data_IF_265519289604
#
_entry.id   IF_265519289604
#
_cell.length_a   1.000
_cell.length_b   1.000
_cell.length_c   1.000
_cell.angle_alpha   90.00
_cell.angle_beta   90.00
_cell.angle_gamma   90.00
#
_symmetry.space_group_name_H-M   'P 1'
#
loop_
_entity.id
_entity.type
_entity.pdbx_description
1 polymer ?
#
# COMPACT_ATOMS: atom_id res chain seq x y z
N UNK A 1 28.68 17.72 -8.64
CA UNK A 1 27.07 17.59 -8.61
C UNK A 1 26.82 15.78 -8.03
N UNK A 2 27.98 14.95 -8.87
CA UNK A 2 28.08 13.23 -8.42
C UNK A 2 28.18 13.09 -7.04
N UNK A 3 28.42 14.02 -5.94
CA UNK A 3 29.04 13.77 -4.75
C UNK A 3 27.31 13.94 -4.04
N UNK A 4 26.73 14.94 -4.39
CA UNK A 4 25.22 15.59 -4.18
C UNK A 4 24.57 13.89 -3.93
N UNK A 5 24.78 13.54 -5.36
CA UNK A 5 23.98 11.99 -5.56
C UNK A 5 23.99 10.94 -4.94
N UNK A 6 25.47 10.65 -4.46
CA UNK A 6 26.26 9.90 -4.10
C UNK A 6 25.76 9.44 -2.47
N UNK A 7 26.19 10.71 -1.98
CA UNK A 7 25.54 11.20 -0.76
C UNK A 7 24.29 10.67 -0.26
N UNK A 8 23.56 10.94 -1.43
CA UNK A 8 21.95 10.31 -1.13
C UNK A 8 21.73 9.00 -1.14
N UNK A 9 22.35 8.31 -2.10
CA UNK A 9 22.25 7.19 -2.22
C UNK A 9 22.50 5.95 -1.10
N UNK A 10 23.81 6.68 -0.34
CA UNK A 10 24.43 5.76 -0.28
C UNK A 10 23.36 5.89 1.43
N UNK A 11 22.90 7.05 1.91
CA UNK A 11 22.68 7.54 3.01
C UNK A 11 21.04 7.06 3.48
N UNK A 12 20.46 6.89 2.52
CA UNK A 12 18.94 6.15 2.65
C UNK A 12 18.94 4.87 1.78
N UNK A 13 18.05 4.00 2.51
CA UNK A 13 17.24 2.38 1.94
C UNK A 13 16.14 2.76 1.84
N UNK A 14 15.25 2.18 1.05
CA UNK A 14 15.70 2.01 -0.17
C UNK A 14 16.57 2.49 -1.20
N UNK A 15 17.38 2.60 -1.89
CA UNK A 15 17.95 3.42 -2.97
C UNK A 15 17.55 4.73 -3.21
N UNK A 16 17.60 5.78 -3.11
CA UNK A 16 17.13 7.26 -3.87
C UNK A 16 18.04 7.34 -4.64
N UNK A 17 17.11 7.61 -6.29
CA UNK A 17 17.78 8.24 -7.49
C UNK A 17 17.36 9.82 -7.76
N UNK A 18 18.30 10.78 -7.28
CA UNK A 18 17.78 11.75 -6.71
C UNK A 18 17.59 12.57 -8.59
N UNK A 19 17.13 13.78 -9.05
CA UNK A 19 17.20 14.33 -9.88
C UNK A 19 17.56 15.55 -9.60
N UNK A 20 18.92 15.93 -9.98
CA UNK A 20 19.82 17.27 -9.25
C UNK A 20 20.08 18.17 -10.55
N UNK A 21 19.51 19.48 -10.66
CA UNK A 21 19.54 20.03 -11.51
C UNK A 21 20.22 21.88 -10.82
N UNK A 22 20.99 22.69 -11.67
CA UNK A 22 21.41 23.77 -11.41
C UNK A 22 20.07 24.62 -11.72
N UNK A 23 19.74 25.61 -11.17
CA UNK A 23 18.97 26.63 -11.41
C UNK A 23 19.67 28.05 -11.05
N UNK A 24 19.66 29.31 -11.96
CA UNK A 24 20.16 30.55 -11.57
C UNK A 24 18.86 31.28 -11.27
N UNK A 25 19.11 32.14 -9.85
CA UNK A 25 17.89 33.03 -9.39
C UNK A 25 19.06 34.46 -8.67
N UNK A 26 18.73 35.36 -9.30
CA UNK A 26 19.34 36.58 -9.29
C UNK A 26 21.15 36.84 -9.18
N UNK A 27 21.85 35.90 -10.48
CA UNK A 27 22.79 36.04 -10.55
C UNK A 27 23.48 34.64 -9.38
N UNK A 28 22.89 34.19 -8.89
CA UNK A 28 23.07 33.30 -7.85
C UNK A 28 22.53 31.83 -8.23
N UNK A 29 24.04 30.52 -8.12
CA UNK A 29 23.67 29.37 -8.64
C UNK A 29 23.00 28.86 -7.53
N UNK A 30 21.46 28.25 -7.61
CA UNK A 30 20.87 27.15 -6.52
C UNK A 30 20.81 25.64 -6.97
N UNK A 31 21.23 24.68 -5.98
CA UNK A 31 21.38 23.65 -6.57
C UNK A 31 19.76 23.09 -6.33
N UNK A 32 19.02 22.35 -7.40
CA UNK A 32 17.71 21.65 -7.02
C UNK A 32 17.80 20.29 -6.95
N UNK A 33 17.10 19.56 -5.65
CA UNK A 33 17.28 17.91 -5.82
C UNK A 33 15.65 17.75 -5.56
N UNK A 34 15.27 16.98 -6.84
CA UNK A 34 13.88 16.21 -7.33
C UNK A 34 14.08 14.98 -6.68
N UNK A 35 13.00 14.32 -5.35
CA UNK A 35 12.83 13.19 -4.79
C UNK A 35 11.71 12.63 -5.76
N UNK A 36 11.70 11.87 -6.90
CA UNK A 36 10.66 11.34 -7.22
C UNK A 36 9.52 10.35 -6.09
N UNK A 37 8.57 10.20 -6.11
CA UNK A 37 7.57 9.33 -5.02
C UNK A 37 8.08 8.10 -5.26
N UNK A 38 8.89 7.14 -4.34
CA UNK A 38 9.00 5.95 -4.80
C UNK A 38 7.79 4.86 -4.39
N UNK A 39 8.13 3.44 -5.22
CA UNK A 39 7.03 2.43 -4.84
C UNK A 39 7.83 1.45 -3.43
N UNK A 40 8.67 2.09 -3.18
CA UNK A 40 9.06 0.82 -2.02
C UNK A 40 9.38 1.41 -0.56
N UNK A 41 7.73 2.03 -0.27
CA UNK A 41 8.58 2.82 0.96
C UNK A 41 8.38 1.92 2.34
N UNK A 42 8.49 2.25 3.08
CA UNK A 42 8.94 3.36 3.80
C UNK A 42 10.72 3.64 3.34
N UNK A 43 11.12 4.75 3.12
CA UNK A 43 12.55 5.16 2.82
C UNK A 43 12.92 5.65 4.02
N UNK A 44 14.17 5.30 4.54
CA UNK A 44 14.51 5.74 5.59
C UNK A 44 16.11 5.84 5.70
N UNK A 45 16.74 6.51 6.48
CA UNK A 45 18.33 6.39 7.24
C UNK A 45 18.96 5.79 7.45
N UNK A 46 19.92 5.10 6.22
CA UNK A 46 19.91 3.73 6.62
C UNK A 46 20.90 3.65 7.98
N UNK A 47 21.50 4.75 8.21
CA UNK A 47 22.38 4.60 9.29
C UNK A 47 21.22 4.40 10.68
N UNK A 48 20.32 5.14 10.67
CA UNK A 48 19.14 5.27 12.05
C UNK A 48 17.98 3.68 11.65
N UNK A 49 18.62 2.86 10.88
CA UNK A 49 17.02 2.16 10.83
C UNK A 49 15.99 2.73 10.08
N UNK A 50 14.90 1.60 9.78
CA UNK A 50 13.88 1.70 9.68
C UNK A 50 12.84 3.03 10.49
N UNK A 51 13.07 2.16 11.93
CA UNK A 51 12.12 3.00 13.11
C UNK A 51 12.60 4.26 13.70
N UNK A 52 13.55 4.32 13.33
CA UNK A 52 14.49 5.72 13.95
C UNK A 52 14.48 6.67 13.07
N UNK A 53 14.73 6.07 11.69
CA UNK A 53 15.08 6.28 10.54
C UNK A 53 14.10 7.43 9.19
N UNK A 54 12.88 6.72 9.26
CA UNK A 54 11.80 7.30 8.52
C UNK A 54 11.60 8.65 8.90
N UNK A 55 11.14 9.46 8.24
CA UNK A 55 10.65 10.83 8.36
C UNK A 55 9.39 10.99 7.03
N UNK A 56 8.06 11.79 7.82
CA UNK A 56 7.84 12.23 6.75
C UNK A 56 7.29 13.63 7.12
N UNK A 57 7.06 14.79 5.35
CA UNK A 57 6.52 15.93 5.69
C UNK A 57 5.73 16.31 5.53
N UNK A 58 5.34 17.10 6.77
CA UNK A 58 4.07 17.69 6.99
C UNK A 58 4.12 19.16 6.78
N UNK A 59 3.42 19.42 5.70
CA UNK A 59 3.77 21.02 5.19
C UNK A 59 4.85 21.39 5.14
N UNK A 60 4.99 22.57 6.38
CA UNK A 60 6.34 23.16 5.59
C UNK A 60 7.64 22.32 6.87
N UNK A 61 6.89 21.60 7.52
CA UNK A 61 7.92 21.11 8.59
C UNK A 61 8.31 19.52 8.31
N UNK A 62 9.67 18.77 8.75
CA UNK A 62 9.98 17.01 8.35
C UNK A 62 9.77 16.74 9.98
N UNK A 63 8.83 16.13 9.71
CA UNK A 63 9.00 15.01 11.34
C UNK A 63 9.18 13.31 11.65
N UNK A 64 10.07 12.73 12.74
CA UNK A 64 9.89 11.06 12.52
C UNK A 64 8.51 11.01 12.16
N UNK A 65 8.68 9.19 11.70
CA UNK A 65 7.17 8.51 11.69
C UNK A 65 6.92 7.99 12.84
N UNK A 66 5.73 8.13 13.14
CA UNK A 66 5.56 7.01 14.11
C UNK A 66 5.18 5.70 13.87
N UNK A 67 4.52 4.69 14.84
CA UNK A 67 4.74 3.61 14.41
C UNK A 67 3.56 2.80 13.25
N UNK A 68 2.55 3.86 13.54
CA UNK A 68 0.88 3.70 12.44
C UNK A 68 1.39 3.98 11.36
N UNK A 69 1.87 5.58 10.87
CA UNK A 69 2.20 6.06 9.66
C UNK A 69 3.31 5.37 9.15
N UNK A 70 4.08 4.68 9.98
CA UNK A 70 5.33 3.50 9.64
C UNK A 70 4.68 2.39 9.05
N UNK A 71 3.81 1.95 9.80
CA UNK A 71 3.16 0.82 9.16
C UNK A 71 2.45 1.14 8.22
N UNK A 72 1.62 1.79 7.83
CA UNK A 72 1.03 2.79 6.74
C UNK A 72 2.22 2.55 5.50
N UNK A 73 2.82 3.46 5.93
CA UNK A 73 4.41 3.06 4.89
C UNK A 73 4.83 2.06 4.12
N UNK A 74 4.78 1.00 4.95
CA UNK A 74 4.57 -0.80 4.52
C UNK A 74 3.77 -1.20 3.85
N UNK A 75 2.30 -1.14 4.49
CA UNK A 75 1.22 -1.40 3.37
C UNK A 75 1.50 -0.92 2.05
N UNK A 76 1.78 0.57 2.04
CA UNK A 76 1.81 1.09 0.52
C UNK A 76 3.55 0.49 -0.30
N UNK A 77 4.45 0.32 0.37
CA UNK A 77 5.91 -0.60 0.04
C UNK A 77 5.28 -1.99 -0.65
N UNK A 78 3.99 -2.03 -0.07
CA UNK A 78 3.66 -3.65 -0.84
C UNK A 78 2.48 -3.78 -1.11
N UNK A 79 1.99 -2.09 -1.97
CA UNK A 79 0.79 -2.21 -2.76
C UNK A 79 -0.14 -2.95 -1.62
N UNK A 80 -0.23 -3.17 -0.27
CA UNK A 80 -1.73 -3.99 -0.06
C UNK A 80 -1.80 -2.65 1.33
N UNK A 81 -3.55 -3.13 1.94
CA UNK A 81 -3.89 -2.49 2.80
C UNK A 81 -4.25 -3.35 4.08
N UNK A 82 -4.52 -2.62 5.06
CA UNK A 82 -4.19 -3.20 6.33
C UNK A 82 -5.83 -4.43 6.20
N UNK A 83 -6.77 -4.18 5.40
CA UNK A 83 -8.50 -5.00 5.04
C UNK A 83 -7.46 -6.03 4.11
N UNK A 84 -6.82 -6.17 3.80
CA UNK A 84 -5.87 -7.60 3.00
C UNK A 84 -4.90 -8.41 3.78
N UNK A 85 -5.16 -8.03 5.16
CA UNK A 85 -3.93 -8.50 6.15
C UNK A 85 -5.03 -9.56 6.35
N UNK A 86 -4.35 -11.01 6.83
CA UNK A 86 -4.97 -12.11 7.93
C UNK A 86 -5.72 -11.23 8.97
N UNK A 87 -6.77 -11.51 8.93
CA UNK A 87 -7.87 -11.32 10.33
C UNK A 87 -7.51 -12.44 11.43
N UNK A 88 -7.10 -12.39 12.71
CA UNK A 88 -7.08 -13.04 13.90
C UNK A 88 -8.36 -13.35 13.72
N UNK A 89 -8.92 -14.63 14.48
CA UNK A 89 -8.16 -15.85 14.60
C UNK A 89 -7.82 -17.06 13.66
N UNK A 90 -7.16 -18.15 13.77
CA UNK A 90 -6.28 -19.06 13.69
C UNK A 90 -7.00 -19.98 12.79
N UNK A 91 -8.62 -19.47 12.44
CA UNK A 91 -9.41 -20.88 11.78
C UNK A 91 -9.41 -20.25 10.24
N UNK A 92 -9.59 -21.69 9.68
CA UNK A 92 -9.84 -21.98 8.19
C UNK A 92 -11.31 -21.45 8.18
N UNK A 93 -11.48 -20.49 6.65
CA UNK A 93 -12.84 -20.30 6.03
C UNK A 93 -13.21 -21.43 5.50
N UNK A 94 -14.77 -21.93 5.39
CA UNK A 94 -15.29 -23.24 5.16
C UNK A 94 -15.34 -22.61 3.92
N UNK A 95 -15.91 -23.48 2.77
CA UNK A 95 -16.53 -23.20 1.58
C UNK A 95 -18.24 -22.52 1.48
N UNK A 96 -18.89 -22.83 2.79
CA UNK A 96 -19.94 -21.87 2.65
C UNK A 96 -20.06 -21.01 3.93
N UNK A 97 -18.90 -20.66 4.19
CA UNK A 97 -18.87 -18.86 4.52
C UNK A 97 -18.29 -17.98 3.33
N UNK A 98 -17.33 -19.03 2.14
CA UNK A 98 -17.11 -18.18 1.02
C UNK A 98 -17.97 -17.31 0.03
N UNK A 99 -18.84 -18.88 -0.49
CA UNK A 99 -20.30 -19.11 -0.74
C UNK A 99 -21.36 -18.13 -0.42
N UNK A 100 -21.58 -18.10 1.04
CA UNK A 100 -22.09 -16.99 1.19
C UNK A 100 -21.61 -15.82 1.60
N UNK A 101 -20.50 -15.18 1.69
CA UNK A 101 -20.28 -13.60 1.33
C UNK A 101 -20.06 -13.19 -0.11
N UNK A 102 -19.78 -14.32 -1.09
CA UNK A 102 -19.72 -14.04 -2.71
C UNK A 102 -21.07 -13.63 -2.97
N UNK A 103 -22.42 -14.38 -2.69
CA UNK A 103 -24.26 -14.23 -2.50
C UNK A 103 -23.93 -12.99 -2.03
N UNK A 104 -24.05 -12.18 -0.77
CA UNK A 104 -24.32 -11.49 0.01
C UNK A 104 -23.79 -10.03 -1.36
N UNK A 105 -22.51 -10.46 -1.56
CA UNK A 105 -21.99 -9.29 -2.05
C UNK A 105 -22.88 -9.22 -3.58
N UNK A 106 -23.19 -10.22 -4.50
CA UNK A 106 -23.86 -10.26 -5.56
C UNK A 106 -25.25 -9.73 -5.27
N UNK A 107 -25.93 -9.90 -4.31
CA UNK A 107 -27.44 -9.61 -3.84
C UNK A 107 -27.15 -8.17 -4.08
N UNK A 108 -26.56 -7.37 -3.21
CA UNK A 108 -25.99 -6.38 -2.99
C UNK A 108 -25.79 -5.21 -3.98
N UNK A 109 -24.82 -5.90 -5.12
CA UNK A 109 -24.78 -5.00 -6.09
C UNK A 109 -26.13 -5.20 -6.87
N UNK A 110 -27.03 -5.97 -7.34
CA UNK A 110 -28.02 -6.47 -7.82
C UNK A 110 -29.14 -5.53 -7.44
N UNK A 111 -29.48 -5.34 -5.89
CA UNK A 111 -30.01 -4.19 -4.86
C UNK A 111 -30.47 -2.99 -5.19
N UNK A 112 -28.74 -2.58 -5.67
CA UNK A 112 -28.27 -1.20 -6.09
C UNK A 112 -28.21 -0.95 -7.38
N UNK A 113 -28.60 -1.62 -8.68
CA UNK A 113 -28.59 -1.63 -9.70
C UNK A 113 -29.78 -0.75 -10.01
N UNK A 114 -29.71 0.23 -10.69
CA UNK A 114 -30.71 1.17 -11.29
C UNK A 114 -31.22 0.75 -12.53
N UNK A 115 -30.94 0.04 -13.28
CA UNK A 115 -31.81 -0.59 -14.59
C UNK A 115 -31.66 -2.17 -14.61
N UNK A 116 -32.22 -2.86 -14.90
CA UNK A 116 -31.85 -4.29 -15.49
C UNK A 116 -31.37 -4.82 -16.20
N UNK A 117 -30.99 -4.20 -17.72
CA UNK A 117 -29.93 -4.37 -18.61
C UNK A 117 -28.35 -4.32 -17.63
N UNK A 118 -28.19 -3.22 -16.76
CA UNK A 118 -27.26 -3.96 -15.53
C UNK A 118 -27.09 -4.15 -14.84
N UNK A 119 -27.85 -4.71 -14.43
CA UNK A 119 -27.90 -5.88 -13.18
C UNK A 119 -27.39 -7.40 -14.27
N UNK A 120 -27.76 -7.37 -15.69
CA UNK A 120 -27.38 -8.41 -15.81
C UNK A 120 -26.32 -8.77 -16.45
N UNK A 121 -25.53 -7.01 -16.51
CA UNK A 121 -23.91 -7.57 -16.58
C UNK A 121 -22.74 -7.49 -15.10
N UNK A 122 -23.50 -8.05 -14.13
CA UNK A 122 -23.03 -8.35 -12.89
C UNK A 122 -22.78 -9.56 -12.60
N UNK A 123 -21.48 -9.85 -12.55
CA UNK A 123 -20.92 -10.94 -12.44
C UNK A 123 -20.71 -11.49 -10.97
N UNK A 124 -21.32 -12.50 -10.99
CA UNK A 124 -20.99 -13.72 -9.25
C UNK A 124 -19.80 -13.64 -8.86
N UNK A 125 -19.74 -13.28 -7.64
CA UNK A 125 -18.26 -13.42 -7.41
C UNK A 125 -17.79 -14.88 -6.68
N UNK A 126 -16.61 -15.17 -7.39
CA UNK A 126 -16.25 -16.50 -6.84
C UNK A 126 -14.83 -16.65 -5.47
N UNK A 127 -14.78 -17.38 -5.70
CA UNK A 127 -13.44 -17.60 -4.73
C UNK A 127 -12.21 -16.90 -4.81
N UNK A 128 -11.96 -17.76 -6.46
CA UNK A 128 -10.95 -17.00 -7.17
C UNK A 128 -10.91 -15.37 -7.27
N UNK A 129 -11.78 -14.53 -7.19
CA UNK A 129 -11.96 -12.98 -7.21
C UNK A 129 -11.91 -12.61 -5.86
N UNK A 130 -12.29 -13.44 -4.91
CA UNK A 130 -12.50 -12.63 -3.31
C UNK A 130 -10.56 -13.26 -3.21
N UNK A 131 -9.69 -14.12 -3.44
CA UNK A 131 -8.35 -14.12 -3.61
C UNK A 131 -7.46 -13.00 -4.12
N UNK A 132 -7.94 -12.85 -5.27
CA UNK A 132 -7.55 -11.44 -6.48
C UNK A 132 -7.34 -10.00 -5.63
N UNK A 133 -8.52 -9.89 -5.11
CA UNK A 133 -9.33 -8.94 -4.00
C UNK A 133 -8.24 -9.04 -2.84
N UNK A 134 -7.60 -9.68 -2.25
CA UNK A 134 -7.50 -9.91 -1.04
C UNK A 134 -8.43 -10.31 0.04
N UNK A 135 -9.15 -10.37 0.31
CA UNK A 135 -10.40 -10.89 0.98
C UNK A 135 -9.84 -12.07 1.53
N UNK A 136 -9.47 -13.01 1.02
CA UNK A 136 -9.28 -14.42 1.52
C UNK A 136 -7.21 -14.65 1.61
N UNK A 137 -6.70 -15.46 2.23
CA UNK A 137 -5.12 -15.59 2.04
C UNK A 137 -5.15 -17.07 2.16
N UNK A 138 -4.28 -17.92 0.86
CA UNK A 138 -4.53 -19.42 1.02
C UNK A 138 -3.28 -19.73 2.04
N UNK A 139 -3.16 -21.16 2.88
CA UNK A 139 -1.69 -21.47 3.31
C UNK A 139 -2.06 -22.87 2.88
N UNK A 140 -0.89 -23.09 2.52
CA UNK A 140 -1.57 -24.76 1.89
C UNK A 140 -2.64 -25.04 0.90
N UNK A 141 -3.57 -26.26 1.81
CA UNK A 141 -5.04 -26.33 1.17
C UNK A 141 -5.85 -25.61 1.57
N UNK A 142 -5.89 -24.41 2.57
CA UNK A 142 -6.61 -24.26 2.91
C UNK A 142 -7.03 -22.29 3.03
N UNK A 143 -7.89 -22.12 3.20
CA UNK A 143 -8.03 -20.22 2.76
C UNK A 143 -8.32 -19.82 4.86
N UNK A 144 -7.62 -18.65 4.82
CA UNK A 144 -7.62 -17.74 5.65
C UNK A 144 -8.76 -16.30 5.52
N UNK A 145 -9.34 -16.15 6.35
CA UNK A 145 -10.19 -14.69 6.11
C UNK A 145 -8.85 -13.52 6.19
N UNK A 146 -9.17 -12.59 5.68
CA UNK A 146 -8.24 -11.27 5.91
C UNK A 146 -9.55 -10.13 6.74
N UNK A 147 -9.03 -9.00 7.15
CA UNK A 147 -10.32 -8.08 7.78
C UNK A 147 -11.03 -7.93 6.76
N UNK A 148 -10.77 -7.59 5.71
CA UNK A 148 -11.93 -7.14 4.69
C UNK A 148 -13.35 -8.44 4.35
N UNK A 149 -12.96 -9.44 4.73
CA UNK A 149 -13.51 -10.78 4.53
C UNK A 149 -14.71 -10.66 5.93
N UNK A 150 -14.00 -10.03 7.19
CA UNK A 150 -14.77 -10.18 8.03
C UNK A 150 -15.68 -8.65 8.49
N UNK A 151 -15.54 -7.93 7.94
CA UNK A 151 -16.64 -6.44 7.68
C UNK A 151 -17.78 -6.70 7.26
#
# INVERSE_FOLDING_TARGET
MDGITSAICDSCTPMITPIVTLASVKEKILIVVNIMPGSQRPYYLAAKGKESGTYIRVSGTTRPADSIVLKELEFEGVNRCFDQTYAAPEESVTEDEINCLCNKMYQYAVEHCRSEETAERIYRMTKQRLLSWGFLVKRGDDYFPTNAFCL
#
